data_IF_442451204691
#
_entry.id   IF_442451204691
#
_cell.length_a   1.000
_cell.length_b   1.000
_cell.length_c   1.000
_cell.angle_alpha   90.00
_cell.angle_beta   90.00
_cell.angle_gamma   90.00
#
_symmetry.space_group_name_H-M   'P 1'
#
loop_
_entity.id
_entity.type
_entity.pdbx_description
1 polymer ?
#
# COMPACT_ATOMS: atom_id res chain seq x y z
N UNK A 1 12.35 6.39 19.39
CA UNK A 1 11.28 6.67 18.52
C UNK A 1 11.42 5.69 17.87
N UNK A 2 10.54 4.88 17.80
CA UNK A 2 10.10 2.83 16.71
C UNK A 2 9.76 3.64 15.36
N UNK A 3 10.94 3.42 14.58
CA UNK A 3 11.13 3.74 12.87
C UNK A 3 9.60 2.57 12.72
N UNK A 4 7.95 3.68 12.05
CA UNK A 4 7.19 2.70 11.44
C UNK A 4 7.67 1.83 10.09
N UNK A 5 7.22 1.06 9.77
CA UNK A 5 7.57 -0.27 8.78
C UNK A 5 6.60 0.49 7.81
N UNK A 6 7.40 0.32 6.51
CA UNK A 6 6.55 0.38 4.85
C UNK A 6 6.51 -0.85 4.49
N UNK A 7 5.21 -1.67 4.46
CA UNK A 7 4.63 -2.72 3.76
C UNK A 7 4.48 -2.61 2.04
N UNK A 8 5.08 -2.75 0.85
CA UNK A 8 4.40 -3.19 -0.33
C UNK A 8 3.43 -4.47 -0.06
N UNK A 9 2.28 -4.74 -0.64
CA UNK A 9 1.08 -5.54 -0.38
C UNK A 9 0.59 -5.78 -1.66
N UNK A 10 1.13 -6.45 -2.37
CA UNK A 10 0.18 -6.46 -4.12
C UNK A 10 -0.94 -7.28 -4.36
N UNK A 11 -1.78 -7.31 -4.58
CA UNK A 11 -3.57 -8.01 -4.48
C UNK A 11 -4.20 -7.71 -3.52
N UNK A 12 -4.20 -6.86 -2.60
CA UNK A 12 -4.63 -5.68 -1.04
C UNK A 12 -6.00 -6.18 -1.10
N UNK A 13 -7.19 -6.21 -2.76
CA UNK A 13 -8.39 -6.14 -2.61
C UNK A 13 -9.37 -7.75 -1.97
N UNK A 14 -8.31 -8.34 -2.03
CA UNK A 14 -9.34 -9.70 -1.23
C UNK A 14 -8.26 -10.60 -0.63
N UNK A 15 -8.42 -11.96 0.09
CA UNK A 15 -8.05 -13.06 0.63
C UNK A 15 -6.54 -12.04 1.46
N UNK A 16 -5.81 -13.20 1.57
CA UNK A 16 -4.42 -12.81 2.40
C UNK A 16 -4.45 -11.54 1.93
N UNK A 17 -4.27 -11.08 0.67
CA UNK A 17 -3.69 -9.29 0.88
C UNK A 17 -4.39 -8.40 1.43
N UNK A 18 -5.43 -8.64 1.70
CA UNK A 18 -6.84 -8.01 2.15
C UNK A 18 -6.80 -8.07 3.94
N UNK A 19 -6.84 -9.23 4.16
CA UNK A 19 -5.94 -10.18 5.68
C UNK A 19 -4.98 -8.90 5.96
N UNK A 20 -3.94 -9.08 5.51
CA UNK A 20 -2.52 -8.36 6.28
C UNK A 20 -3.02 -6.81 6.03
N UNK A 21 -3.35 -6.25 4.68
CA UNK A 21 -3.69 -4.86 5.16
C UNK A 21 -4.38 -4.03 6.29
N UNK A 22 -5.71 -4.97 6.39
CA UNK A 22 -6.57 -4.85 7.61
C UNK A 22 -5.57 -4.99 8.99
N UNK A 23 -4.85 -5.95 8.84
CA UNK A 23 -4.13 -6.34 10.68
C UNK A 23 -3.12 -5.31 10.68
N UNK A 24 -2.17 -5.03 9.21
CA UNK A 24 -0.85 -3.91 9.79
C UNK A 24 -1.48 -2.71 10.08
N UNK A 25 -2.47 -2.06 9.42
CA UNK A 25 -3.27 -0.85 9.19
C UNK A 25 -3.51 -0.64 10.65
N UNK A 26 -3.75 -1.83 11.68
CA UNK A 26 -4.49 -1.18 13.05
C UNK A 26 -2.67 -1.07 13.67
N UNK A 27 -1.38 -1.17 13.02
CA UNK A 27 -0.01 -1.07 13.89
C UNK A 27 0.19 0.32 13.84
N UNK A 28 0.24 1.00 14.83
CA UNK A 28 1.00 2.38 15.03
C UNK A 28 1.74 3.27 14.00
N UNK A 29 2.08 4.27 13.53
CA UNK A 29 2.64 4.35 12.89
C UNK A 29 3.44 3.51 11.71
N UNK A 30 2.44 2.32 10.88
CA UNK A 30 2.87 2.09 10.08
C UNK A 30 2.28 2.62 8.68
N UNK A 31 3.16 2.42 7.49
CA UNK A 31 2.74 2.66 6.12
C UNK A 31 2.46 1.50 5.19
N UNK A 32 1.23 1.52 4.74
CA UNK A 32 1.11 0.32 3.79
C UNK A 32 0.75 0.85 2.01
N UNK A 33 1.49 0.54 1.58
CA UNK A 33 1.28 0.68 0.08
C UNK A 33 0.55 -0.20 -0.79
N UNK A 34 -0.42 -0.43 -1.08
CA UNK A 34 -1.15 -1.15 -1.58
C UNK A 34 -1.03 -1.40 -3.29
N UNK A 35 -0.85 -2.28 -3.87
CA UNK A 35 -0.22 -2.13 -5.22
C UNK A 35 -1.81 -2.59 -5.66
N UNK A 36 -2.78 -2.10 -6.35
CA UNK A 36 -3.88 -2.57 -7.23
C UNK A 36 -3.79 -1.68 -8.33
N UNK A 37 -4.46 -3.07 -9.38
CA UNK A 37 -4.52 -2.47 -10.54
C UNK A 37 -5.35 -0.96 -11.05
N UNK A 38 -6.45 -0.90 -10.31
CA UNK A 38 -6.94 0.05 -10.47
C UNK A 38 -7.23 0.74 -9.41
N UNK A 39 -6.62 1.87 -8.97
CA UNK A 39 -6.95 3.02 -7.67
C UNK A 39 -8.06 3.09 -7.50
N UNK A 40 -9.25 3.60 -8.99
CA UNK A 40 -10.47 4.22 -8.74
C UNK A 40 -11.35 3.39 -8.67
N UNK A 41 -11.16 1.52 -8.98
CA UNK A 41 -12.50 0.67 -9.04
C UNK A 41 -12.85 0.84 -7.24
N UNK A 42 -13.85 0.43 -7.32
CA UNK A 42 -15.01 0.31 -5.68
C UNK A 42 -14.01 -0.72 -4.64
N UNK A 43 -13.29 -1.84 -5.44
CA UNK A 43 -12.44 -2.77 -4.37
C UNK A 43 -10.92 -2.12 -3.76
N UNK A 44 -10.70 -1.15 -4.58
CA UNK A 44 -9.46 -0.59 -3.75
C UNK A 44 -9.95 0.53 -3.17
N UNK A 45 -11.25 1.31 -3.48
CA UNK A 45 -11.17 2.30 -2.43
C UNK A 45 -11.72 2.01 -1.55
N UNK A 46 -12.30 0.62 -1.21
CA UNK A 46 -12.70 0.12 0.04
C UNK A 46 -11.93 -0.76 0.70
N UNK A 47 -10.55 -0.35 0.55
CA UNK A 47 -9.69 -0.33 1.46
C UNK A 47 -9.26 0.91 2.42
N UNK A 48 -9.65 1.91 1.51
CA UNK A 48 -9.28 3.27 2.55
C UNK A 48 -10.10 3.79 3.69
N UNK A 49 -11.34 2.79 3.58
CA UNK A 49 -12.40 2.85 4.80
C UNK A 49 -12.32 1.78 5.57
N UNK A 50 -10.90 1.33 5.94
CA UNK A 50 -10.47 0.12 6.92
C UNK A 50 -9.91 1.02 8.05
N UNK A 51 -9.91 0.58 9.66
CA UNK A 51 -9.73 1.33 10.72
C UNK A 51 -7.93 1.79 9.92
N UNK A 52 -7.71 2.54 10.96
CA UNK A 52 -6.43 2.69 11.07
C UNK A 52 -6.35 2.85 12.28
N UNK A 53 -4.60 2.87 12.77
CA UNK A 53 -4.50 3.44 14.21
C UNK A 53 -3.29 4.37 13.91
N UNK A 54 -2.97 5.40 15.00
CA UNK A 54 -2.42 6.54 15.15
C UNK A 54 -1.08 6.69 14.04
N UNK A 55 -1.10 7.34 13.44
CA UNK A 55 -0.02 7.42 12.60
C UNK A 55 0.35 6.55 11.56
N UNK A 56 -0.64 5.66 10.87
CA UNK A 56 -0.62 4.59 10.38
C UNK A 56 -1.73 5.20 9.23
N UNK A 57 -0.78 4.87 8.08
CA UNK A 57 -1.38 5.41 6.60
C UNK A 57 -1.34 4.02 5.57
N UNK A 58 -2.44 4.44 4.38
CA UNK A 58 -2.31 3.57 3.40
C UNK A 58 -2.31 4.40 2.32
N UNK A 59 -1.63 4.23 1.31
CA UNK A 59 -1.20 4.32 0.18
C UNK A 59 -1.61 3.95 -1.35
N UNK A 60 -2.52 3.96 -2.07
CA UNK A 60 -3.26 3.48 -2.83
C UNK A 60 -2.37 3.35 -4.26
N UNK A 61 -1.44 2.75 -4.94
CA UNK A 61 -0.67 2.74 -6.19
C UNK A 61 -0.54 1.72 -7.24
N UNK A 62 -1.08 1.96 -8.06
CA UNK A 62 -1.54 1.22 -9.49
C UNK A 62 0.16 0.50 -9.84
N UNK A 63 -0.02 -0.72 -9.57
CA UNK A 63 0.20 -1.48 -10.15
C UNK A 63 -0.40 -3.06 -11.30
N UNK A 64 -0.07 -2.57 -12.26
CA UNK A 64 -0.46 -3.69 -13.03
C UNK A 64 0.72 -4.82 -13.38
N UNK A 65 0.97 -6.46 -13.16
CA UNK A 65 1.74 -6.97 -13.28
C UNK A 65 2.09 -7.62 -14.76
N UNK A 66 0.49 -7.02 -15.72
CA UNK A 66 1.10 -7.59 -17.06
C UNK A 66 1.22 -6.37 -18.01
N UNK A 67 1.25 -5.23 -17.22
CA UNK A 67 1.94 -4.02 -17.98
C UNK A 67 3.47 -3.48 -17.41
N UNK A 68 4.33 -3.65 -18.26
CA UNK A 68 5.68 -3.37 -17.95
C UNK A 68 6.29 -2.30 -17.09
N UNK A 69 5.70 -0.72 -17.36
CA UNK A 69 6.10 0.19 -17.47
C UNK A 69 5.37 0.56 -16.09
N UNK A 70 4.30 -0.10 -15.43
CA UNK A 70 3.59 -0.09 -14.34
C UNK A 70 4.32 0.28 -12.88
N UNK A 71 5.51 -0.93 -12.70
CA UNK A 71 6.10 -0.76 -11.46
C UNK A 71 7.52 0.19 -11.62
N UNK A 72 7.73 0.40 -12.45
CA UNK A 72 8.72 2.01 -12.75
C UNK A 72 7.87 2.89 -12.01
N UNK A 73 7.03 3.09 -13.17
CA UNK A 73 5.76 4.45 -12.45
C UNK A 73 5.43 4.13 -10.88
N UNK A 74 4.96 2.97 -10.83
CA UNK A 74 4.48 3.52 -9.07
C UNK A 74 6.28 3.40 -8.68
N UNK A 75 7.05 3.37 -8.38
CA UNK A 75 8.48 3.74 -7.69
C UNK A 75 8.59 5.18 -7.86
N UNK A 76 8.46 5.83 -8.88
CA UNK A 76 8.14 7.13 -9.21
C UNK A 76 7.27 8.05 -8.93
N UNK A 77 6.22 7.47 -8.32
CA UNK A 77 5.49 8.09 -8.04
C UNK A 77 5.43 8.27 -6.14
N UNK A 78 6.32 6.66 -5.66
CA UNK A 78 6.49 7.15 -4.13
C UNK A 78 7.16 7.43 -3.67
N UNK A 79 7.93 7.74 -4.35
CA UNK A 79 9.34 8.90 -4.08
C UNK A 79 9.00 10.24 -4.53
N UNK A 80 7.94 10.35 -5.23
CA UNK A 80 8.04 12.24 -5.70
C UNK A 80 6.57 12.16 -4.74
N UNK A 81 5.58 11.86 -4.62
CA UNK A 81 4.09 12.66 -4.10
C UNK A 81 4.58 11.80 -2.65
N UNK A 82 4.96 11.00 -2.27
CA UNK A 82 4.91 10.35 -0.44
C UNK A 82 6.63 10.31 -0.35
N UNK A 83 7.55 10.37 -0.40
CA UNK A 83 8.71 10.74 0.37
C UNK A 83 9.41 9.14 0.48
N UNK A 84 8.77 8.21 0.21
CA UNK A 84 8.82 7.04 -0.22
C UNK A 84 9.85 6.63 -0.54
N UNK A 85 11.43 5.93 0.01
CA UNK A 85 12.18 5.81 -0.42
C UNK A 85 13.29 4.70 -0.42
N UNK A 86 12.19 4.02 0.35
CA UNK A 86 12.54 2.29 0.73
C UNK A 86 11.38 1.68 0.93
N UNK A 87 11.81 0.11 0.78
CA UNK A 87 10.29 -0.53 1.34
C UNK A 87 10.81 -1.73 2.80
N UNK A 88 10.69 -1.70 3.94
CA UNK A 88 11.45 -2.47 4.30
C UNK A 88 10.65 -3.99 4.33
N UNK A 89 9.09 -4.36 3.62
CA UNK A 89 8.74 -5.91 3.45
C UNK A 89 7.75 -6.00 2.39
N UNK A 90 8.12 -6.74 1.24
CA UNK A 90 6.88 -7.06 0.65
C UNK A 90 6.32 -8.30 0.27
N UNK A 91 4.92 -8.23 0.06
CA UNK A 91 4.24 -9.52 -0.14
C UNK A 91 3.41 -9.34 -0.67
#
# INVERSE_FOLDING_TARGET
MASGKTYLITGPNRGIGKGFVSLLLQRPSTTIVAGVRDPSSEASQALTTLPKADGSRLILVKIDSAVETDPAAAVAELQAKHGITSLDVVI
#
